data_IF_778080652117
#
_entry.id   IF_778080652117
#
_cell.length_a   1.000
_cell.length_b   1.000
_cell.length_c   1.000
_cell.angle_alpha   90.00
_cell.angle_beta   90.00
_cell.angle_gamma   90.00
#
_symmetry.space_group_name_H-M   'P 1'
#
loop_
_entity.id
_entity.type
_entity.pdbx_description
1 polymer ?
#
# COMPACT_ATOMS: atom_id res chain seq x y z
N UNK A 1 22.93 -8.99 -28.35
CA UNK A 1 22.19 -8.33 -27.05
C UNK A 1 22.41 -6.95 -27.37
N UNK A 2 21.50 -6.05 -26.99
CA UNK A 2 22.01 -4.50 -27.21
C UNK A 2 22.09 -4.17 -25.76
N UNK A 3 22.62 -3.02 -25.66
CA UNK A 3 23.58 -3.00 -24.30
C UNK A 3 22.25 -2.54 -22.96
N UNK A 4 20.95 -2.13 -23.78
CA UNK A 4 19.53 -2.62 -23.13
C UNK A 4 19.32 -3.61 -22.61
N UNK A 5 19.38 -4.33 -23.55
CA UNK A 5 19.09 -5.79 -23.01
C UNK A 5 20.47 -6.30 -21.87
N UNK A 6 21.33 -6.22 -22.10
CA UNK A 6 22.09 -6.47 -20.98
C UNK A 6 21.95 -5.98 -19.88
N UNK A 7 21.69 -4.45 -19.87
CA UNK A 7 20.83 -3.81 -18.31
C UNK A 7 19.72 -4.71 -17.57
N UNK A 8 18.67 -5.22 -18.73
CA UNK A 8 17.83 -5.58 -17.90
C UNK A 8 18.05 -7.17 -17.39
N UNK A 9 19.31 -8.18 -17.88
CA UNK A 9 19.61 -9.24 -17.94
C UNK A 9 20.39 -9.58 -16.38
N UNK A 10 21.07 -8.23 -16.43
CA UNK A 10 21.92 -7.74 -14.77
C UNK A 10 20.76 -7.55 -13.88
N UNK A 11 19.57 -7.04 -14.22
CA UNK A 11 18.71 -6.83 -13.37
C UNK A 11 17.63 -7.75 -12.73
N UNK A 12 17.84 -8.52 -13.62
CA UNK A 12 17.39 -9.97 -13.54
C UNK A 12 18.04 -10.83 -12.61
N UNK A 13 19.26 -10.76 -12.73
CA UNK A 13 20.39 -11.41 -11.65
C UNK A 13 20.19 -10.78 -10.28
N UNK A 14 19.88 -9.38 -10.02
CA UNK A 14 19.80 -8.45 -9.07
C UNK A 14 21.43 -7.87 -9.00
N UNK A 15 21.99 -7.77 -9.94
CA UNK A 15 23.23 -7.37 -10.24
C UNK A 15 22.79 -5.23 -10.49
N UNK A 16 22.72 -4.77 -9.47
CA UNK A 16 22.04 -3.31 -9.77
C UNK A 16 23.43 -2.49 -9.93
N UNK A 17 24.25 -2.50 -9.45
CA UNK A 17 25.37 -1.67 -10.02
C UNK A 17 25.47 -2.19 -11.40
N UNK A 18 26.04 -3.03 -11.99
CA UNK A 18 26.36 -3.14 -13.08
C UNK A 18 24.76 -3.12 -14.00
N UNK A 19 23.69 -3.18 -13.69
CA UNK A 19 22.69 -2.94 -14.64
C UNK A 19 22.41 -1.16 -14.87
N UNK A 20 22.97 -0.29 -13.87
CA UNK A 20 23.01 1.02 -13.46
C UNK A 20 24.23 1.44 -14.34
N UNK A 21 24.93 0.69 -14.18
CA UNK A 21 25.97 1.30 -15.79
C UNK A 21 25.85 1.02 -17.18
N UNK A 22 24.92 -0.33 -17.24
CA UNK A 22 24.75 -0.42 -18.48
C UNK A 22 23.60 0.59 -19.09
N UNK A 23 22.76 0.31 -17.92
CA UNK A 23 21.59 1.78 -18.15
C UNK A 23 22.27 3.37 -18.54
N UNK A 24 23.16 3.73 -18.02
CA UNK A 24 23.89 4.74 -18.31
C UNK A 24 24.64 4.62 -19.88
N UNK A 25 24.95 3.76 -20.16
CA UNK A 25 26.13 3.40 -21.30
C UNK A 25 25.01 3.16 -22.33
N UNK A 26 23.97 3.22 -22.15
CA UNK A 26 22.53 2.86 -23.05
C UNK A 26 22.16 4.00 -23.63
N UNK A 27 22.13 5.14 -22.34
CA UNK A 27 21.58 6.99 -22.99
C UNK A 27 22.85 7.43 -23.35
N UNK A 28 24.18 7.15 -22.86
CA UNK A 28 25.33 7.58 -23.90
C UNK A 28 25.70 7.10 -25.70
N UNK A 29 24.98 5.82 -25.81
CA UNK A 29 24.77 5.44 -27.23
C UNK A 29 23.67 5.83 -27.53
N UNK A 30 23.02 6.22 -27.08
CA UNK A 30 21.53 6.98 -27.72
C UNK A 30 20.39 7.36 -26.81
N UNK A 31 20.42 9.09 -26.71
CA UNK A 31 19.49 9.72 -26.01
C UNK A 31 18.39 9.44 -26.13
N UNK A 32 17.85 8.35 -26.30
CA UNK A 32 16.07 8.50 -26.55
C UNK A 32 14.99 7.86 -25.89
N UNK A 33 13.79 8.32 -25.84
CA UNK A 33 12.52 7.75 -25.25
C UNK A 33 13.13 6.47 -24.18
N UNK A 34 13.28 5.25 -24.95
CA UNK A 34 13.39 4.22 -24.65
C UNK A 34 15.25 4.62 -23.17
N UNK A 35 16.22 4.75 -23.72
CA UNK A 35 17.22 4.21 -23.11
C UNK A 35 17.13 5.43 -21.76
N UNK A 36 16.70 6.86 -21.66
CA UNK A 36 15.40 7.55 -20.92
C UNK A 36 15.39 7.06 -20.08
N UNK A 37 13.54 6.55 -20.48
CA UNK A 37 13.01 5.83 -19.28
C UNK A 37 13.32 4.68 -18.49
N UNK A 38 14.25 3.77 -19.23
CA UNK A 38 14.74 2.51 -18.96
C UNK A 38 15.84 3.30 -17.74
N UNK A 39 17.13 4.08 -17.46
CA UNK A 39 17.63 5.04 -17.11
C UNK A 39 17.25 5.51 -15.76
N UNK A 40 15.90 6.59 -16.12
CA UNK A 40 15.13 6.72 -15.21
C UNK A 40 14.44 5.50 -14.47
N UNK A 41 13.43 4.67 -14.65
CA UNK A 41 13.33 3.54 -13.88
C UNK A 41 14.19 3.22 -12.97
N UNK A 42 15.48 2.48 -13.43
CA UNK A 42 16.65 2.22 -11.94
C UNK A 42 16.89 3.45 -11.35
N UNK A 43 16.67 4.83 -11.47
CA UNK A 43 17.04 5.68 -10.80
C UNK A 43 16.08 5.76 -9.51
N UNK A 44 14.44 5.45 -9.75
CA UNK A 44 13.35 5.90 -9.03
C UNK A 44 13.73 4.50 -8.13
N UNK A 45 13.97 3.28 -8.73
CA UNK A 45 13.51 1.83 -8.03
C UNK A 45 14.69 1.18 -7.01
N UNK A 46 15.67 1.33 -7.56
CA UNK A 46 17.10 0.77 -7.18
C UNK A 46 18.11 1.99 -5.96
N UNK A 47 18.02 2.85 -6.87
CA UNK A 47 18.91 4.42 -6.27
C UNK A 47 18.16 4.95 -5.29
N UNK A 48 16.82 4.86 -5.28
CA UNK A 48 16.10 6.23 -4.49
C UNK A 48 16.26 7.36 -5.15
N UNK A 49 16.87 7.66 -5.96
CA UNK A 49 17.14 8.86 -6.67
C UNK A 49 16.02 9.70 -7.63
N UNK A 50 15.35 10.08 -6.74
CA UNK A 50 13.49 10.71 -6.72
C UNK A 50 14.43 12.15 -7.84
N UNK A 51 15.08 12.85 -7.73
CA UNK A 51 15.45 14.11 -8.04
C UNK A 51 16.57 13.37 -9.60
N UNK A 52 16.89 13.12 -9.57
CA UNK A 52 17.67 12.27 -10.91
C UNK A 52 16.44 11.36 -11.81
N UNK A 53 16.08 10.60 -11.50
CA UNK A 53 14.94 10.05 -12.22
C UNK A 53 13.85 11.02 -12.58
N UNK A 54 13.59 12.12 -12.32
CA UNK A 54 12.57 13.36 -12.38
C UNK A 54 13.24 13.98 -13.90
N UNK A 55 14.21 14.36 -13.83
CA UNK A 55 15.35 14.92 -14.84
C UNK A 55 14.92 14.32 -16.25
N UNK A 56 15.41 13.06 -16.21
CA UNK A 56 15.40 11.72 -17.11
C UNK A 56 13.92 11.85 -17.61
N UNK A 57 13.15 11.37 -17.09
CA UNK A 57 12.22 11.41 -17.39
C UNK A 57 11.26 12.83 -18.20
N UNK A 58 11.36 13.98 -17.78
CA UNK A 58 10.83 14.79 -18.59
C UNK A 58 11.65 15.48 -19.36
N UNK A 59 13.31 14.55 -19.95
CA UNK A 59 13.69 14.40 -21.02
C UNK A 59 12.94 13.17 -22.04
N UNK A 60 12.79 12.60 -21.58
CA UNK A 60 11.86 11.31 -22.34
C UNK A 60 10.14 12.02 -23.08
N UNK A 61 9.93 12.68 -21.70
CA UNK A 61 8.18 13.27 -22.26
C UNK A 61 8.62 14.38 -23.27
N UNK A 62 9.92 15.20 -23.22
CA UNK A 62 9.82 15.92 -24.36
C UNK A 62 10.38 15.54 -25.73
N UNK A 63 10.45 14.55 -25.66
CA UNK A 63 10.87 14.11 -26.78
C UNK A 63 9.26 13.11 -27.72
N UNK A 64 8.60 13.14 -26.75
CA UNK A 64 6.77 13.11 -27.25
C UNK A 64 6.18 11.71 -27.09
N UNK A 65 6.64 11.13 -26.39
CA UNK A 65 6.44 9.76 -26.47
C UNK A 65 5.48 9.55 -26.89
N UNK A 66 4.81 7.88 -27.64
CA UNK A 66 3.47 7.42 -27.96
C UNK A 66 3.45 6.15 -27.52
N UNK A 67 4.13 5.99 -25.98
CA UNK A 67 4.10 5.20 -25.43
C UNK A 67 3.74 5.37 -23.91
N UNK A 68 2.56 4.85 -23.20
CA UNK A 68 2.40 5.06 -21.84
C UNK A 68 3.52 5.25 -20.80
N UNK A 69 4.72 4.41 -20.86
CA UNK A 69 5.50 4.33 -19.49
C UNK A 69 6.41 5.05 -19.15
N UNK A 70 6.59 5.91 -20.06
CA UNK A 70 7.14 7.77 -20.00
C UNK A 70 6.27 8.25 -18.48
N UNK A 71 5.16 8.15 -18.95
CA UNK A 71 3.49 9.00 -18.21
C UNK A 71 3.27 8.24 -16.94
N UNK A 72 3.40 6.98 -17.12
CA UNK A 72 3.11 6.54 -15.58
C UNK A 72 4.18 6.24 -14.33
N UNK A 73 5.45 6.32 -15.48
CA UNK A 73 6.93 6.44 -14.45
C UNK A 73 7.16 7.91 -13.84
N UNK A 74 6.74 9.11 -14.67
CA UNK A 74 6.61 10.40 -14.40
C UNK A 74 5.09 10.83 -13.03
N UNK A 75 4.01 9.86 -13.42
CA UNK A 75 3.05 10.04 -12.38
C UNK A 75 3.49 9.27 -10.98
N UNK A 76 4.60 8.08 -11.05
CA UNK A 76 4.90 7.71 -9.42
C UNK A 76 5.95 7.99 -9.16
N UNK A 77 7.05 8.80 -9.99
CA UNK A 77 8.24 9.81 -9.42
C UNK A 77 6.89 11.21 -8.81
N UNK A 78 6.12 11.77 -9.20
CA UNK A 78 5.20 13.13 -8.73
C UNK A 78 4.54 12.44 -7.64
N UNK A 79 4.00 11.24 -7.46
CA UNK A 79 3.78 10.96 -6.08
C UNK A 79 4.29 10.66 -4.92
N UNK A 80 5.79 9.88 -5.28
CA UNK A 80 6.73 9.76 -4.32
C UNK A 80 7.27 11.23 -3.93
N UNK A 81 6.84 12.13 -4.24
CA UNK A 81 7.09 13.14 -4.28
C UNK A 81 5.95 14.22 -3.26
N UNK A 82 4.82 13.51 -3.37
CA UNK A 82 3.54 14.19 -3.14
C UNK A 82 3.16 15.26 -3.53
N UNK A 83 3.34 15.66 -4.83
CA UNK A 83 2.86 16.45 -6.13
C UNK A 83 1.88 15.86 -6.86
N UNK A 84 0.46 15.88 -6.16
CA UNK A 84 -0.82 15.80 -6.53
C UNK A 84 -1.29 15.63 -7.47
N UNK A 85 -0.95 17.10 -8.02
CA UNK A 85 -1.66 17.60 -9.18
C UNK A 85 -1.26 17.05 -10.43
N UNK A 86 0.33 16.98 -10.68
CA UNK A 86 0.76 16.80 -11.35
C UNK A 86 1.81 15.60 -11.58
N UNK A 87 1.20 14.81 -10.60
CA UNK A 87 0.52 12.88 -10.57
C UNK A 87 -0.12 12.75 -11.87
N UNK A 88 -1.93 13.45 -11.31
CA UNK A 88 -2.69 13.32 -12.15
C UNK A 88 -3.17 13.60 -13.61
N UNK A 89 -1.87 14.47 -13.68
CA UNK A 89 -2.06 14.86 -15.03
C UNK A 89 -1.26 14.21 -15.97
N UNK A 90 0.19 13.68 -15.34
CA UNK A 90 0.70 12.88 -15.66
C UNK A 90 -0.14 11.13 -16.60
N UNK A 91 -0.39 10.87 -15.11
CA UNK A 91 -1.04 9.50 -15.06
C UNK A 91 -2.60 9.77 -16.41
N UNK A 92 -3.13 10.58 -15.76
CA UNK A 92 -4.34 11.10 -17.30
C UNK A 92 -3.76 11.00 -18.30
N UNK A 93 -2.99 11.24 -18.96
CA UNK A 93 -1.38 11.44 -20.34
C UNK A 93 -1.24 9.65 -20.88
N UNK A 94 -1.40 8.43 -19.44
CA UNK A 94 -1.10 7.97 -19.33
C UNK A 94 -2.17 6.72 -20.29
N UNK A 95 -3.04 6.89 -19.23
CA UNK A 95 -4.05 6.30 -19.52
C UNK A 95 -5.14 6.71 -20.66
N UNK A 96 -5.01 8.19 -21.40
CA UNK A 96 -5.32 8.11 -22.71
C UNK A 96 -4.46 7.09 -23.88
N UNK A 97 -2.99 7.19 -23.30
CA UNK A 97 -2.12 6.35 -24.50
C UNK A 97 -2.76 5.49 -24.49
N UNK A 98 -2.59 4.46 -23.43
CA UNK A 98 -2.94 2.88 -23.15
C UNK A 98 -3.79 3.12 -21.61
N UNK A 99 -4.31 2.39 -21.32
CA UNK A 99 -4.72 2.40 -19.68
C UNK A 99 -4.33 1.33 -19.24
N UNK A 100 -4.12 1.19 -18.11
CA UNK A 100 -3.78 0.07 -17.27
C UNK A 100 -3.87 0.35 -15.71
N UNK A 101 -3.96 -1.05 -14.91
CA UNK A 101 -4.54 -1.15 -13.74
C UNK A 101 -3.82 -0.24 -12.60
N UNK A 102 -2.30 -0.22 -12.91
CA UNK A 102 -1.62 0.96 -12.19
C UNK A 102 -2.01 2.39 -12.50
N UNK A 103 -2.18 2.18 -13.62
CA UNK A 103 -2.32 3.83 -13.78
C UNK A 103 -3.87 4.17 -13.30
N UNK A 104 -4.63 3.44 -13.48
CA UNK A 104 -6.22 3.87 -12.42
C UNK A 104 -5.85 3.92 -10.99
N UNK A 105 -5.21 2.73 -10.84
CA UNK A 105 -4.56 3.07 -9.13
C UNK A 105 -4.12 4.14 -8.52
N UNK A 106 -2.90 4.54 -9.30
CA UNK A 106 -2.30 5.82 -9.09
C UNK A 106 -3.17 6.97 -9.19
N UNK A 107 -3.60 7.03 -10.25
CA UNK A 107 -4.77 8.48 -10.63
C UNK A 107 -5.50 8.05 -9.32
N UNK A 108 -6.29 7.37 -9.00
CA UNK A 108 -7.26 7.30 -8.09
C UNK A 108 -6.62 7.82 -6.61
N UNK A 109 -5.57 7.19 -6.29
CA UNK A 109 -4.54 7.40 -5.30
C UNK A 109 -4.54 9.22 -5.42
N UNK A 110 -3.92 9.79 -6.31
CA UNK A 110 -3.56 11.51 -6.35
C UNK A 110 -4.98 11.99 -5.97
N UNK A 111 -6.49 11.65 -6.84
CA UNK A 111 -7.45 12.33 -6.26
C UNK A 111 -7.62 12.41 -5.11
N UNK A 112 -7.66 10.77 -4.82
CA UNK A 112 -7.64 11.13 -2.81
C UNK A 112 -7.28 11.88 -2.53
N UNK A 113 -6.11 11.73 -2.44
CA UNK A 113 -4.80 13.12 -1.62
C UNK A 113 -5.41 14.55 -2.12
N UNK A 114 -6.35 14.51 -3.34
CA UNK A 114 -6.21 16.03 -3.86
C UNK A 114 -7.96 16.16 -3.25
N UNK A 115 -8.39 15.27 -2.32
CA UNK A 115 -10.16 15.15 -2.07
C UNK A 115 -10.99 15.37 -3.02
N UNK A 116 -10.60 14.98 -3.76
CA UNK A 116 -11.56 14.42 -4.88
C UNK A 116 -11.82 12.86 -4.74
N UNK A 117 -12.63 12.76 -3.91
CA UNK A 117 -13.34 11.98 -3.72
C UNK A 117 -14.22 10.73 -4.84
N UNK A 118 -14.88 11.67 -4.97
CA UNK A 118 -15.71 10.24 -6.52
C UNK A 118 -14.49 10.75 -7.47
N UNK A 119 -13.98 10.88 -8.26
CA UNK A 119 -12.99 10.63 -9.34
C UNK A 119 -11.96 9.42 -8.66
N UNK A 120 -11.67 9.64 -7.47
CA UNK A 120 -10.81 8.56 -6.62
C UNK A 120 -11.73 7.19 -6.63
N UNK A 121 -12.79 7.13 -6.02
CA UNK A 121 -13.64 6.18 -5.88
C UNK A 121 -14.11 5.52 -7.48
N UNK A 122 -13.84 6.32 -9.08
CA UNK A 122 -14.64 6.00 -9.95
C UNK A 122 -13.02 5.32 -10.28
N UNK A 123 -12.02 5.89 -10.59
CA UNK A 123 -10.31 5.09 -10.50
C UNK A 123 -10.32 3.72 -10.12
N UNK A 124 -10.61 3.88 -8.69
CA UNK A 124 -10.59 2.68 -8.26
C UNK A 124 -11.25 1.36 -8.60
N UNK A 125 -12.22 1.84 -8.37
CA UNK A 125 -12.92 0.56 -9.25
C UNK A 125 -12.47 0.27 -10.74
N UNK A 126 -11.82 0.97 -11.36
CA UNK A 126 -11.67 0.54 -12.59
C UNK A 126 -10.46 -0.13 -12.86
N UNK A 127 -9.32 -0.27 -11.68
CA UNK A 127 -8.30 -1.18 -11.24
C UNK A 127 -8.99 -1.90 -10.52
N UNK A 128 -9.56 -2.30 -9.60
CA UNK A 128 -9.78 -3.34 -8.45
C UNK A 128 -10.58 -4.65 -9.18
N UNK A 129 -10.32 -5.42 -8.70
CA UNK A 129 -10.92 -7.00 -8.81
C UNK A 129 -11.58 -6.94 -7.56
N UNK A 130 -12.44 -8.32 -7.63
CA UNK A 130 -13.72 -8.23 -6.65
C UNK A 130 -13.35 -8.28 -4.61
N UNK A 131 -11.95 -8.09 -4.36
CA UNK A 131 -11.89 -8.38 -2.86
C UNK A 131 -10.43 -7.21 -2.59
N UNK A 132 -9.72 -7.12 -3.95
CA UNK A 132 -8.18 -6.56 -3.61
C UNK A 132 -8.27 -5.08 -2.97
N UNK A 133 -6.87 -4.37 -2.49
CA UNK A 133 -6.74 -2.98 -1.89
C UNK A 133 -7.47 -1.82 -2.95
N UNK A 134 -8.09 -1.99 -3.89
CA UNK A 134 -8.34 -1.32 -4.93
C UNK A 134 -9.75 -1.27 -4.52
N UNK A 135 -10.42 -2.36 -4.65
CA UNK A 135 -11.86 -2.86 -4.25
C UNK A 135 -12.25 -1.66 -2.69
N UNK A 136 -11.21 -2.47 -1.83
CA UNK A 136 -11.07 -1.75 -0.58
C UNK A 136 -11.18 -0.01 -0.30
N UNK A 137 -10.37 0.63 -1.03
CA UNK A 137 -10.30 1.73 -1.56
C UNK A 137 -11.17 2.61 -2.06
N UNK A 138 -11.84 2.28 -3.20
CA UNK A 138 -13.02 2.17 -3.42
C UNK A 138 -14.13 2.62 -2.72
N UNK A 139 -14.38 1.45 -1.77
CA UNK A 139 -15.62 1.16 -0.41
C UNK A 139 -15.10 2.00 0.10
N UNK A 140 -13.97 2.85 0.63
CA UNK A 140 -13.44 3.63 1.66
C UNK A 140 -14.04 5.12 1.07
N UNK A 141 -14.04 5.75 -0.50
CA UNK A 141 -14.20 6.72 -0.68
C UNK A 141 -15.57 6.59 -0.78
N UNK A 142 -16.46 5.11 -1.18
CA UNK A 142 -18.04 5.95 -1.04
C UNK A 142 -18.13 6.07 0.55
N UNK A 143 -17.83 4.93 1.45
CA UNK A 143 -18.23 5.64 2.92
C UNK A 143 -17.77 7.23 3.33
N UNK A 144 -16.64 7.85 2.73
CA UNK A 144 -16.33 9.11 3.24
C UNK A 144 -17.50 9.65 2.41
N UNK A 145 -17.95 9.87 1.18
CA UNK A 145 -19.00 10.02 0.38
C UNK A 145 -20.65 10.39 1.07
N UNK A 146 -20.81 9.06 1.84
CA UNK A 146 -21.60 9.13 2.25
C UNK A 146 -22.78 7.86 1.63
N UNK A 147 -22.47 7.43 0.65
CA UNK A 147 -23.15 6.59 -0.03
C UNK A 147 -23.07 4.77 0.67
N UNK A 148 -23.22 5.05 1.50
CA UNK A 148 -23.45 3.80 2.44
C UNK A 148 -24.48 2.69 2.00
N UNK A 149 -25.06 2.89 1.18
CA UNK A 149 -25.54 1.55 0.45
C UNK A 149 -24.76 0.67 -0.85
N UNK A 150 -24.21 1.64 -1.40
CA UNK A 150 -23.43 1.39 -2.39
C UNK A 150 -22.11 0.56 -2.15
N UNK A 151 -21.58 1.28 -0.92
CA UNK A 151 -20.55 1.07 -0.17
C UNK A 151 -20.67 -0.92 0.55
N UNK A 152 -21.62 -0.78 1.09
CA UNK A 152 -22.20 -2.22 1.85
C UNK A 152 -22.19 -3.22 0.60
N UNK A 153 -23.19 -3.18 -0.51
CA UNK A 153 -23.27 -3.26 -1.76
C UNK A 153 -21.99 -4.33 -2.26
N UNK A 154 -21.21 -3.27 -2.15
CA UNK A 154 -19.61 -3.76 -2.80
C UNK A 154 -19.15 -4.76 -1.74
N UNK A 155 -18.71 -4.17 -0.32
CA UNK A 155 -18.34 -4.80 0.54
C UNK A 155 -19.12 -6.35 0.91
N UNK A 156 -20.74 -6.61 0.73
CA UNK A 156 -20.96 -8.14 0.98
C UNK A 156 -20.85 -8.70 -0.36
N UNK A 157 -19.53 -8.52 -1.29
CA UNK A 157 -19.02 -9.51 -2.50
C UNK A 157 -17.94 -9.89 -1.69
N UNK A 158 -17.06 -9.47 -0.94
CA UNK A 158 -15.40 -10.08 -0.40
C UNK A 158 -15.73 -11.16 -0.03
N UNK A 159 -14.49 -11.84 -0.73
CA UNK A 159 -14.43 -13.26 -0.11
C UNK A 159 -13.19 -13.53 0.08
N UNK A 160 -13.15 -14.03 0.88
CA UNK A 160 -11.44 -14.57 1.84
C UNK A 160 -10.75 -15.66 0.89
N UNK A 161 -11.35 -16.30 -0.44
CA UNK A 161 -10.90 -17.26 -0.87
C UNK A 161 -10.54 -16.50 -2.43
N UNK A 162 -10.48 -15.66 -2.52
CA UNK A 162 -9.78 -14.70 -4.02
C UNK A 162 -8.59 -14.48 -3.78
N UNK A 163 -7.73 -15.08 -4.60
CA UNK A 163 -6.39 -14.64 -4.98
C UNK A 163 -5.60 -13.75 -4.56
N UNK A 164 -6.39 -12.36 -4.92
CA UNK A 164 -5.90 -11.04 -3.89
C UNK A 164 -6.61 -10.58 -3.05
N UNK A 165 -7.16 -11.08 -2.37
CA UNK A 165 -8.31 -11.08 -0.73
C UNK A 165 -7.07 -10.38 0.07
N UNK A 166 -7.88 -8.62 0.17
CA UNK A 166 -7.37 -7.18 0.98
C UNK A 166 -6.77 -8.02 2.10
N UNK A 167 -7.60 -8.80 3.12
CA UNK A 167 -7.62 -9.15 4.29
C UNK A 167 -9.17 -9.01 5.12
N UNK A 168 -8.81 -9.96 6.28
CA UNK A 168 -10.27 -9.82 7.37
C UNK A 168 -10.52 -8.75 8.00
N UNK A 169 -9.02 -8.12 8.35
CA UNK A 169 -9.10 -6.96 9.24
C UNK A 169 -9.51 -5.76 8.50
N UNK A 170 -9.80 -5.39 7.37
CA UNK A 170 -9.43 -4.56 6.41
C UNK A 170 -10.89 -4.66 6.44
N UNK A 171 -11.49 -5.31 6.01
CA UNK A 171 -13.06 -5.40 5.72
C UNK A 171 -14.01 -5.57 6.78
N UNK A 172 -13.65 -5.74 8.27
CA UNK A 172 -13.70 -5.35 9.72
C UNK A 172 -14.11 -3.92 9.69
N UNK A 173 -12.94 -3.45 9.52
CA UNK A 173 -13.04 -1.72 9.76
C UNK A 173 -14.06 -0.90 8.70
N UNK A 174 -13.77 -1.41 7.24
CA UNK A 174 -15.08 -1.07 6.44
C UNK A 174 -16.49 -1.15 7.11
N UNK A 175 -16.89 -2.33 7.51
CA UNK A 175 -18.39 -2.73 7.98
C UNK A 175 -18.21 -1.64 9.10
N UNK A 176 -17.68 -1.41 10.26
CA UNK A 176 -17.26 -0.98 11.41
C UNK A 176 -17.52 0.68 11.42
N UNK A 177 -16.77 1.31 9.83
CA UNK A 177 -17.28 2.35 9.72
C UNK A 177 -18.60 2.82 8.89
N UNK A 178 -19.27 1.71 8.68
CA UNK A 178 -20.57 1.50 8.07
C UNK A 178 -21.21 1.76 9.19
N UNK A 179 -21.48 0.99 10.16
CA UNK A 179 -22.07 0.85 11.49
C UNK A 179 -22.58 -0.88 11.61
N UNK A 180 -22.29 -1.75 10.56
CA UNK A 180 -22.84 -2.59 10.58
C UNK A 180 -21.72 -3.82 11.36
N UNK A 181 -22.25 -3.23 13.04
CA UNK A 181 -21.19 -4.08 14.16
C UNK A 181 -20.78 -5.48 14.26
N UNK A 182 -22.56 -6.24 13.96
CA UNK A 182 -22.37 -7.96 13.65
C UNK A 182 -21.54 -8.38 12.70
N UNK A 183 -21.53 -7.78 11.60
CA UNK A 183 -20.81 -8.17 10.27
C UNK A 183 -19.38 -7.83 10.95
N UNK A 184 -19.18 -6.59 11.29
CA UNK A 184 -17.85 -6.66 11.62
C UNK A 184 -16.93 -7.39 12.24
N UNK A 185 -17.80 -7.44 13.67
CA UNK A 185 -17.15 -8.76 14.84
C UNK A 185 -17.18 -9.78 13.95
N UNK A 186 -17.86 -10.55 12.93
CA UNK A 186 -17.95 -11.62 12.66
C UNK A 186 -16.24 -11.98 11.18
N UNK A 187 -15.95 -10.51 11.21
CA UNK A 187 -14.93 -10.30 9.75
C UNK A 187 -13.75 -10.38 10.74
N UNK A 188 -13.59 -9.14 12.07
CA UNK A 188 -12.75 -9.63 13.01
C UNK A 188 -12.12 -10.99 13.47
N UNK A 189 -13.34 -11.91 13.67
CA UNK A 189 -13.20 -13.19 14.14
C UNK A 189 -12.33 -13.97 13.22
N UNK A 190 -12.77 -13.97 12.28
CA UNK A 190 -11.95 -14.81 10.92
C UNK A 190 -10.80 -14.48 11.17
N UNK A 191 -10.42 -13.01 11.72
CA UNK A 191 -8.77 -12.30 11.27
C UNK A 191 -7.81 -12.87 12.49
N UNK A 192 -8.38 -13.07 13.59
CA UNK A 192 -8.14 -12.92 15.41
C UNK A 192 -7.07 -14.28 15.49
N UNK A 193 -7.25 -15.46 14.61
CA UNK A 193 -5.99 -16.21 14.74
C UNK A 193 -4.85 -16.21 13.75
N UNK A 194 -4.93 -15.43 12.85
CA UNK A 194 -3.86 -14.84 11.66
C UNK A 194 -2.85 -14.11 11.92
N UNK A 195 -3.52 -12.62 12.36
CA UNK A 195 -3.24 -11.81 12.17
C UNK A 195 -2.28 -10.96 13.57
N UNK A 196 -0.92 -10.39 13.61
CA UNK A 196 -0.87 -9.68 14.79
C UNK A 196 -1.42 -8.76 15.50
N UNK A 197 -1.78 -8.71 16.81
CA UNK A 197 -2.81 -8.18 17.60
C UNK A 197 -1.94 -6.70 17.82
N UNK A 198 -2.13 -5.84 17.10
CA UNK A 198 -2.10 -4.79 17.36
C UNK A 198 -2.87 -3.74 18.55
N UNK A 199 -2.57 -2.39 19.06
CA UNK A 199 -3.80 -1.93 19.89
C UNK A 199 -4.54 -1.50 19.17
N UNK A 200 -4.25 -0.73 18.21
CA UNK A 200 -5.06 -0.31 16.78
C UNK A 200 -6.55 -0.82 16.57
N UNK A 201 -6.16 -2.36 15.87
CA UNK A 201 -7.32 -3.04 14.89
C UNK A 201 -8.09 -3.82 16.23
N UNK A 202 -7.39 -4.01 17.10
CA UNK A 202 -7.76 -4.90 18.79
C UNK A 202 -8.94 -3.55 19.06
N UNK A 203 -8.64 -2.42 19.08
CA UNK A 203 -9.20 -1.42 19.82
C UNK A 203 -10.50 -1.20 18.89
N UNK A 204 -10.87 -1.39 17.76
CA UNK A 204 -11.80 -1.21 17.11
C UNK A 204 -12.23 -2.19 16.88
N UNK A 205 -11.81 -3.48 17.37
CA UNK A 205 -12.96 -4.94 17.25
C UNK A 205 -13.63 -4.59 18.86
N UNK A 206 -12.93 -4.30 20.06
CA UNK A 206 -13.30 -4.32 21.27
C UNK A 206 -15.14 -3.32 21.26
N UNK A 207 -14.55 -2.50 20.44
CA UNK A 207 -15.39 -1.16 20.13
C UNK A 207 -16.54 -2.00 19.31
N UNK A 208 -17.04 -2.59 18.26
CA UNK A 208 -17.49 -3.31 17.56
C UNK A 208 -18.19 -4.26 18.96
N UNK A 209 -17.63 -5.21 19.36
CA UNK A 209 -18.23 -5.73 20.39
C UNK A 209 -18.96 -5.32 21.30
N UNK A 210 -18.37 -4.09 21.74
CA UNK A 210 -19.14 -3.31 22.55
C UNK A 210 -20.56 -2.68 22.82
N UNK A 211 -20.51 -2.51 21.03
CA UNK A 211 -21.61 -1.94 20.14
C UNK A 211 -22.54 -2.90 20.04
N UNK A 212 -22.14 -4.39 19.85
CA UNK A 212 -23.30 -5.04 19.98
C UNK A 212 -23.70 -6.07 20.84
N UNK A 213 -22.91 -4.68 22.34
CA UNK A 213 -23.16 -5.70 23.77
C UNK A 213 -22.64 -6.89 24.15
N UNK A 214 -21.54 -7.10 23.58
CA UNK A 214 -20.82 -8.66 23.96
C UNK A 214 -19.38 -8.46 25.16
N UNK A 215 -20.05 -8.49 26.27
CA UNK A 215 -19.07 -8.29 27.47
C UNK A 215 -18.34 -9.15 27.39
N UNK A 216 -18.70 -10.48 27.26
CA UNK A 216 -18.07 -11.54 27.33
C UNK A 216 -16.95 -11.72 26.55
N UNK A 217 -17.30 -11.52 25.13
CA UNK A 217 -15.92 -11.43 24.22
C UNK A 217 -15.10 -10.56 24.51
N UNK A 218 -15.37 -9.44 24.65
CA UNK A 218 -14.29 -7.90 24.94
C UNK A 218 -13.70 -8.35 26.16
N UNK A 219 -13.99 -9.07 27.11
CA UNK A 219 -13.00 -9.67 28.44
C UNK A 219 -12.37 -10.31 28.51
N UNK A 220 -12.51 -11.77 27.50
CA UNK A 220 -12.26 -12.62 26.80
C UNK A 220 -10.62 -12.81 25.87
N UNK A 221 -10.93 -11.32 25.17
CA UNK A 221 -10.04 -10.87 24.05
C UNK A 221 -8.93 -10.20 24.71
N UNK A 222 -9.53 -8.85 25.62
CA UNK A 222 -8.62 -8.13 26.20
C UNK A 222 -7.48 -9.06 27.05
N UNK A 223 -8.09 -9.91 27.92
CA UNK A 223 -7.16 -11.05 29.01
C UNK A 223 -6.37 -11.50 27.78
N UNK A 224 -6.89 -12.06 26.68
CA UNK A 224 -5.68 -12.82 25.69
C UNK A 224 -4.43 -11.48 25.48
N UNK A 225 -5.21 -10.73 24.66
CA UNK A 225 -3.50 -9.88 24.50
C UNK A 225 -2.81 -9.42 25.30
N UNK A 226 -3.02 -9.14 26.87
CA UNK A 226 -2.96 -8.99 28.07
C UNK A 226 -2.23 -10.22 28.50
N UNK A 227 -2.08 -10.96 28.41
CA UNK A 227 -1.28 -12.50 28.47
C UNK A 227 -0.51 -12.86 27.53
N UNK A 228 -0.64 -12.39 26.21
CA UNK A 228 0.68 -12.40 25.26
C UNK A 228 1.30 -11.76 25.45
N UNK A 229 1.06 -10.16 25.97
CA UNK A 229 2.23 -9.11 25.97
C UNK A 229 3.44 -9.52 27.68
N UNK A 230 2.48 -10.09 28.45
CA UNK A 230 3.01 -10.46 29.48
C UNK A 230 4.00 -11.46 29.47
N UNK A 231 3.54 -12.56 28.60
CA UNK A 231 4.62 -13.66 27.89
C UNK A 231 5.94 -12.82 26.87
N UNK A 232 5.55 -12.05 26.17
CA UNK A 232 6.26 -11.85 25.54
C UNK A 232 7.57 -10.84 26.11
N UNK A 233 7.14 -10.03 27.16
CA UNK A 233 7.60 -9.12 28.21
C UNK A 233 9.14 -10.13 29.05
N UNK A 234 8.56 -11.26 29.22
CA UNK A 234 9.13 -12.29 29.94
C UNK A 234 10.23 -12.76 29.39
N UNK A 235 9.83 -13.01 27.99
CA UNK A 235 10.88 -13.73 26.75
C UNK A 235 11.74 -12.88 26.60
N UNK A 236 11.89 -11.55 26.49
CA UNK A 236 12.26 -10.81 25.92
C UNK A 236 13.41 -10.36 27.14
N UNK A 237 12.80 -10.24 28.79
CA UNK A 237 13.76 -10.43 29.55
C UNK A 237 14.51 -11.32 29.90
N UNK A 238 14.32 -12.40 29.23
CA UNK A 238 15.78 -13.57 29.44
C UNK A 238 16.25 -13.71 27.81
N UNK A 239 16.00 -12.57 26.85
CA UNK A 239 17.00 -12.80 25.69
C UNK A 239 18.70 -12.49 26.10
N UNK A 240 19.23 -13.12 24.95
CA UNK A 240 20.78 -13.04 25.44
C UNK A 240 21.32 -11.98 24.48
N UNK A 241 21.62 -10.39 25.10
CA UNK A 241 21.90 -9.66 23.75
C UNK A 241 23.29 -9.69 22.78
N UNK A 242 23.45 -9.19 21.98
CA UNK A 242 24.65 -9.50 21.11
C UNK A 242 25.03 -7.96 20.41
N UNK A 243 26.02 -7.93 19.42
CA UNK A 243 26.10 -7.36 18.57
C UNK A 243 25.36 -6.51 17.84
N UNK A 244 24.34 -6.98 17.21
CA UNK A 244 23.59 -7.54 16.56
C UNK A 244 21.91 -6.84 17.33
N UNK A 245 21.49 -7.21 18.62
CA UNK A 245 20.32 -7.40 19.19
C UNK A 245 21.03 -6.77 20.77
N UNK A 246 21.22 -5.10 21.11
CA UNK A 246 22.37 -4.31 21.77
C UNK A 246 21.18 -4.57 22.75
N UNK A 247 21.73 -4.28 24.23
CA UNK A 247 20.78 -4.04 25.35
C UNK A 247 20.14 -3.49 25.57
N UNK A 248 20.22 -2.21 24.57
CA UNK A 248 19.66 -1.14 24.45
C UNK A 248 18.25 -0.93 23.36
N UNK A 249 18.15 -1.71 22.64
CA UNK A 249 17.25 -2.13 21.35
C UNK A 249 16.08 -3.05 22.56
N UNK A 250 16.51 -4.09 23.02
CA UNK A 250 15.79 -5.19 23.76
C UNK A 250 15.04 -4.33 25.01
N UNK A 251 15.94 -2.81 25.17
CA UNK A 251 15.24 -2.48 26.75
C UNK A 251 13.71 -1.45 25.97
N UNK A 252 14.46 -1.00 24.59
CA UNK A 252 13.17 0.08 23.63
C UNK A 252 11.97 -1.27 23.61
N UNK A 253 12.46 -2.47 22.84
CA UNK A 253 12.01 -3.55 22.65
C UNK A 253 10.76 -3.83 23.96
N UNK A 254 11.03 -3.81 25.01
CA UNK A 254 10.13 -4.46 26.20
C UNK A 254 9.71 -2.95 26.37
N UNK A 255 9.82 -1.88 26.35
CA UNK A 255 8.97 -0.51 26.43
C UNK A 255 7.69 -0.56 25.57
N UNK A 256 8.37 -1.28 24.46
CA UNK A 256 7.15 -0.63 23.57
C UNK A 256 6.32 -1.83 23.86
N UNK A 257 6.45 -3.28 24.10
CA UNK A 257 5.69 -3.93 24.91
C UNK A 257 4.76 -3.53 26.29
N UNK A 258 5.56 -3.03 26.84
CA UNK A 258 4.88 -2.48 28.02
C UNK A 258 3.69 -1.67 27.98
N UNK A 259 4.33 -0.64 26.95
CA UNK A 259 3.15 0.70 26.30
C UNK A 259 1.48 -0.21 25.76
N UNK A 260 2.21 -0.98 24.79
CA UNK A 260 0.54 -1.94 24.43
C UNK A 260 0.43 -2.33 25.28
N UNK A 261 0.79 -3.30 26.12
CA UNK A 261 0.35 -3.69 27.66
C UNK A 261 -1.04 -2.75 28.17
N UNK A 262 -0.27 -1.79 28.60
CA UNK A 262 -1.31 -0.75 29.03
C UNK A 262 -2.04 -0.15 28.17
N UNK A 263 -1.72 0.11 26.87
CA UNK A 263 -2.89 0.35 25.86
C UNK A 263 -4.38 -0.42 26.27
N UNK A 264 -3.80 -2.16 26.20
CA UNK A 264 -4.98 -2.93 26.58
C UNK A 264 -6.22 -2.94 27.66
N UNK A 265 -4.51 -2.48 28.84
CA UNK A 265 -5.78 -2.65 30.36
C UNK A 265 -6.36 -1.52 30.38
N UNK A 266 -6.36 -0.54 29.44
CA UNK A 266 -7.41 1.13 30.10
C UNK A 266 -8.43 0.56 28.59
N UNK A 267 -8.14 -0.12 27.37
CA UNK A 267 -8.64 -0.32 26.61
C UNK A 267 -10.51 0.11 26.72
N UNK A 268 -11.23 -0.56 27.60
CA UNK A 268 -12.38 -1.08 28.05
C UNK A 268 -13.26 0.15 28.21
N UNK A 269 -12.15 0.81 29.36
CA UNK A 269 -12.50 1.99 30.37
C UNK A 269 -12.95 3.21 29.33
N UNK A 270 -11.79 2.90 28.21
CA UNK A 270 -11.34 4.23 27.44
C UNK A 270 -12.92 3.97 26.50
N UNK A 271 -13.08 2.80 25.49
CA UNK A 271 -14.22 2.78 24.98
C UNK A 271 -15.34 2.96 25.73
N UNK A 272 -15.69 2.50 26.88
CA UNK A 272 -17.85 2.50 27.42
C UNK A 272 -17.23 4.15 28.03
N UNK A 273 -16.19 4.69 27.91
CA UNK A 273 -16.20 6.18 28.43
C UNK A 273 -16.40 7.01 27.34
N UNK A 274 -16.74 6.53 26.34
CA UNK A 274 -17.38 7.31 24.78
C UNK A 274 -16.38 7.29 24.22
N UNK A 275 -14.86 7.16 23.93
CA UNK A 275 -13.79 7.09 22.61
C UNK A 275 -14.33 6.46 21.93
N UNK A 276 -14.44 6.54 20.71
CA UNK A 276 -14.65 5.57 19.46
C UNK A 276 -13.30 5.64 18.92
N UNK A 277 -12.52 4.72 18.66
CA UNK A 277 -11.35 4.23 17.87
C UNK A 277 -11.37 4.90 16.20
N UNK A 278 -10.48 5.60 15.94
CA UNK A 278 -10.74 6.24 14.16
C UNK A 278 -9.82 5.16 13.88
N UNK A 279 -10.39 5.11 12.62
CA UNK A 279 -9.44 4.46 11.21
C UNK A 279 -8.62 4.70 10.79
N UNK A 280 -7.25 3.93 10.74
CA UNK A 280 -6.04 4.19 10.02
C UNK A 280 -6.41 3.91 8.11
N UNK A 281 -6.64 4.97 7.49
CA UNK A 281 -6.35 4.71 6.04
C UNK A 281 -5.41 4.90 5.63
N UNK A 282 -4.55 3.95 4.64
CA UNK A 282 -3.22 4.35 3.68
C UNK A 282 -3.54 4.36 2.76
N UNK A 283 -3.25 4.86 1.23
CA UNK A 283 -3.41 4.62 -0.07
C UNK A 283 -1.98 3.82 -0.29
N UNK A 284 -1.94 2.94 -0.84
CA UNK A 284 -0.65 2.64 -1.90
C UNK A 284 -0.25 2.68 -3.41
N UNK A 285 0.34 3.21 -3.94
CA UNK A 285 0.67 3.09 -5.46
C UNK A 285 1.04 1.83 -5.68
N UNK A 286 0.61 1.81 -7.17
CA UNK A 286 0.41 0.29 -7.86
C UNK A 286 2.27 0.71 -8.42
N UNK A 287 2.85 -0.17 -8.44
CA UNK A 287 3.79 -0.09 -10.01
C UNK A 287 3.94 -1.39 -10.72
N UNK A 288 4.52 -1.31 -11.86
CA UNK A 288 4.79 -2.16 -12.63
C UNK A 288 6.06 -1.63 -13.35
N UNK A 289 6.81 -3.09 -14.25
CA UNK A 289 7.85 -2.92 -14.88
C UNK A 289 7.76 -1.57 -16.22
N UNK A 290 8.12 -0.70 -16.32
CA UNK A 290 8.32 0.39 -17.57
C UNK A 290 9.88 0.16 -18.09
N UNK A 291 10.24 -0.88 -18.09
CA UNK A 291 11.45 -1.52 -19.08
C UNK A 291 10.84 -1.68 -20.60
N UNK A 292 11.46 -0.39 -21.39
CA UNK A 292 11.34 -0.86 -22.52
C UNK A 292 12.48 -2.69 -22.86
N UNK A 293 11.83 -3.19 -24.13
CA UNK A 293 12.90 -4.56 -23.88
C UNK A 293 12.55 -5.50 -22.87
N UNK A 294 11.93 -5.10 -22.16
CA UNK A 294 12.02 -6.05 -20.63
C UNK A 294 11.27 -7.57 -21.34
N UNK A 295 11.78 -8.41 -21.66
CA UNK A 295 10.94 -9.92 -21.77
C UNK A 295 10.33 -10.54 -21.25
N UNK A 296 10.49 -10.33 -19.99
CA UNK A 296 9.85 -10.95 -18.47
C UNK A 296 8.12 -10.70 -18.79
N UNK A 297 7.95 -9.59 -18.78
CA UNK A 297 6.92 -9.00 -19.05
C UNK A 297 6.60 -8.51 -20.50
N UNK A 298 7.16 -9.15 -21.60
CA UNK A 298 6.65 -9.51 -23.18
C UNK A 298 6.57 -7.53 -23.36
N UNK A 299 7.35 -6.62 -22.63
CA UNK A 299 7.81 -5.34 -23.59
C UNK A 299 8.63 -5.24 -24.49
N UNK A 300 8.00 -4.46 -25.58
CA UNK A 300 8.94 -4.24 -26.77
C UNK A 300 10.19 -3.63 -26.90
N UNK A 301 10.85 -3.20 -27.47
CA UNK A 301 11.83 -1.68 -27.26
C UNK A 301 11.21 -1.26 -27.75
N UNK A 302 11.04 0.41 -27.63
CA UNK A 302 10.57 1.07 -28.41
C UNK A 302 10.70 1.26 -29.63
N UNK A 303 10.02 1.88 -30.61
CA UNK A 303 10.13 1.96 -31.87
C UNK A 303 9.54 3.71 -32.25
N UNK A 304 9.79 4.64 -32.63
CA UNK A 304 9.16 5.37 -33.29
C UNK A 304 8.18 5.45 -34.21
#
# INVERSE_FOLDING_TARGET
>A
MNTNQRAIECLERNEYDEALRFFKNAVEESRDIQSLTNLAWIYLHEECDKETALKLIEEAIELNPTSHFPYNLLGEIYMEKEMWQLASDALLQSIIIQPSDEAHNNLAVANYHLGQLQEASDYFLLSSKRSDYAMYSHVKCLIELGRKEEAKNKLDTFSENDDEFVGTVEIAELFLELGYFEESVQWFEKGWQTYWKTPDWVSRYVYALFKINNPNRVRDIIKEVIQQKVVDIREAGEEVCNEEWTERENEEYIQQLLDEKNEYEIMYEQISSGYTPSMKYNTSMSTSCYLFGCKRHNHPEYKE
#
